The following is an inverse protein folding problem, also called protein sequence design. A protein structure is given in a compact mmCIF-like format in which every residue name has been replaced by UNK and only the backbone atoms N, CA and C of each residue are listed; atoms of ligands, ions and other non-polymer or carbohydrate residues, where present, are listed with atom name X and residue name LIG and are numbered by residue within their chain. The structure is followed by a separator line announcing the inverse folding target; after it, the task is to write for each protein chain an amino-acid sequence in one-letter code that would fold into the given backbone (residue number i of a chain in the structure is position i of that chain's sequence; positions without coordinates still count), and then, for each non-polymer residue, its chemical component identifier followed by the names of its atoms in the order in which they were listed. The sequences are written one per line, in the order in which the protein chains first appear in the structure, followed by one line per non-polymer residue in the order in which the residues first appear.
data_IF_951967629414
#
_entry.id   IF_951967629414
#
_cell.length_a   1.000
_cell.length_b   1.000
_cell.length_c   1.000
_cell.angle_alpha   90.00
_cell.angle_beta   90.00
_cell.angle_gamma   90.00
#
_symmetry.space_group_name_H-M   'P 1'
#
loop_
_entity.id
_entity.type
_entity.pdbx_description
1 polymer ?
#
# COMPACT_ATOMS: atom_id res chain seq x y z
N UNK A 1 8.37 5.32 -8.62
CA UNK A 1 7.87 4.08 -8.13
C UNK A 1 7.00 3.92 -9.62
N UNK A 2 5.78 4.42 -9.86
CA UNK A 2 4.95 4.32 -10.97
C UNK A 2 5.63 4.59 -12.58
N UNK A 3 6.60 5.14 -12.71
CA UNK A 3 7.12 4.93 -13.74
C UNK A 3 7.87 3.35 -13.68
N UNK A 4 8.79 3.12 -13.04
CA UNK A 4 9.42 2.11 -12.83
C UNK A 4 8.63 0.75 -13.12
N UNK A 5 7.31 0.90 -12.70
CA UNK A 5 6.48 -0.33 -12.77
C UNK A 5 5.68 -0.03 -14.09
N UNK A 6 5.64 1.35 -14.48
CA UNK A 6 5.05 1.16 -15.85
C UNK A 6 5.96 0.62 -17.22
N UNK A 7 7.86 0.96 -16.86
CA UNK A 7 8.57 0.62 -17.85
C UNK A 7 8.32 -1.10 -17.80
N UNK A 8 8.73 -1.95 -16.47
CA UNK A 8 8.99 -3.15 -16.19
C UNK A 8 7.46 -3.66 -16.86
N UNK A 9 6.24 -3.67 -15.96
CA UNK A 9 5.41 -4.14 -16.63
C UNK A 9 4.88 -4.39 -18.38
N UNK A 10 4.77 -2.66 -18.98
CA UNK A 10 5.26 -2.32 -19.99
C UNK A 10 5.89 -3.97 -20.95
N UNK A 11 7.34 -3.67 -20.62
CA UNK A 11 8.71 -4.42 -21.10
C UNK A 11 7.76 -6.01 -21.11
N UNK A 12 7.52 -6.43 -19.30
CA UNK A 12 7.23 -7.84 -19.32
C UNK A 12 5.91 -7.96 -20.54
N UNK A 13 4.48 -7.69 -20.49
CA UNK A 13 4.05 -7.57 -21.38
C UNK A 13 4.51 -8.07 -23.26
N UNK A 14 5.30 -6.95 -23.36
CA UNK A 14 5.65 -7.38 -24.82
C UNK A 14 6.38 -8.76 -25.11
N UNK A 15 7.46 -8.95 -23.88
CA UNK A 15 8.52 -10.35 -23.72
C UNK A 15 7.18 -11.51 -23.30
N UNK A 16 6.17 -11.63 -22.40
CA UNK A 16 5.39 -12.75 -21.96
C UNK A 16 4.13 -12.72 -22.70
N UNK A 17 3.32 -11.81 -23.18
CA UNK A 17 1.96 -12.05 -23.59
C UNK A 17 1.55 -11.71 -24.97
N UNK A 18 2.79 -11.41 -25.74
CA UNK A 18 2.50 -10.68 -27.05
C UNK A 18 1.91 -9.77 -27.29
N UNK A 19 2.02 -9.08 -28.33
CA UNK A 19 0.64 -7.32 -28.52
C UNK A 19 -0.38 -7.71 -29.03
N UNK A 20 -0.79 -8.40 -28.29
CA UNK A 20 -2.60 -8.53 -28.23
C UNK A 20 -3.30 -7.42 -27.36
N UNK A 21 -4.20 -6.76 -28.41
CA UNK A 21 -5.25 -5.05 -27.69
C UNK A 21 -6.30 -6.32 -27.13
N UNK A 22 -6.46 -5.72 -25.74
CA UNK A 22 -8.05 -5.58 -24.83
C UNK A 22 -8.86 -5.34 -25.98
N UNK A 23 -9.85 -6.52 -26.16
CA UNK A 23 -10.78 -6.40 -26.83
C UNK A 23 -12.27 -6.18 -25.92
N UNK A 24 -12.36 -5.17 -25.75
CA UNK A 24 -13.90 -5.12 -25.32
C UNK A 24 -13.60 -3.63 -24.34
N UNK A 25 -15.16 -3.18 -23.90
CA UNK A 25 -15.49 -1.57 -23.42
C UNK A 25 -15.21 -1.55 -21.88
N UNK A 26 -15.23 -3.29 -21.39
CA UNK A 26 -15.61 -3.25 -20.01
C UNK A 26 -13.97 -3.69 -19.40
N UNK A 27 -12.93 -3.56 -20.13
CA UNK A 27 -11.43 -3.76 -19.83
C UNK A 27 -10.77 -2.08 -19.77
N UNK A 28 -11.44 -1.20 -20.79
CA UNK A 28 -11.02 0.33 -20.92
C UNK A 28 -11.46 0.89 -19.60
N UNK A 29 -13.29 0.73 -19.21
CA UNK A 29 -13.64 0.85 -17.99
C UNK A 29 -12.68 0.03 -16.51
N UNK A 30 -12.61 -0.46 -16.71
CA UNK A 30 -11.60 -1.14 -15.23
C UNK A 30 -10.59 -1.05 -15.26
N UNK A 31 -9.37 -0.48 -16.87
CA UNK A 31 -8.46 0.27 -16.43
C UNK A 31 -8.12 1.64 -16.49
N UNK A 32 -9.53 2.32 -16.60
CA UNK A 32 -9.48 3.62 -16.26
C UNK A 32 -9.92 4.15 -14.70
N UNK A 33 -10.96 2.95 -14.16
CA UNK A 33 -11.33 2.96 -13.24
C UNK A 33 -10.69 3.01 -11.94
N UNK A 34 -9.51 1.65 -12.06
CA UNK A 34 -8.22 0.97 -11.09
C UNK A 34 -7.32 2.17 -11.39
N UNK A 35 -6.63 2.15 -12.76
CA UNK A 35 -5.25 3.59 -12.76
C UNK A 35 -5.83 4.37 -12.91
N UNK A 36 -7.01 5.38 -12.61
CA UNK A 36 -7.01 6.73 -12.66
C UNK A 36 -7.62 6.91 -10.46
N UNK A 37 -8.43 6.31 -10.42
CA UNK A 37 -9.18 6.11 -9.13
C UNK A 37 -8.32 5.46 -8.12
N UNK A 38 -8.24 4.31 -8.30
CA UNK A 38 -7.65 3.53 -7.33
C UNK A 38 -6.26 3.70 -6.93
N UNK A 39 -5.33 3.96 -8.30
CA UNK A 39 -3.99 4.29 -8.23
C UNK A 39 -3.56 5.73 -8.02
N UNK A 40 -3.89 6.33 -8.98
CA UNK A 40 -3.36 7.80 -9.47
C UNK A 40 -3.97 8.81 -8.34
N UNK A 41 -5.13 8.83 -8.04
CA UNK A 41 -5.65 10.02 -6.91
C UNK A 41 -5.30 9.11 -5.58
N UNK A 42 -5.70 7.85 -4.85
CA UNK A 42 -4.96 7.43 -3.88
C UNK A 42 -3.66 7.75 -3.80
N UNK A 43 -2.53 7.32 -4.51
CA UNK A 43 -1.13 8.20 -4.47
C UNK A 43 -1.02 9.58 -4.37
N UNK A 44 -1.69 10.65 -5.00
CA UNK A 44 -2.05 11.59 -5.06
C UNK A 44 -2.08 12.19 -3.23
N UNK A 45 -3.29 11.65 -2.76
CA UNK A 45 -4.30 11.63 -1.24
C UNK A 45 -2.78 11.21 -0.63
N UNK A 46 -2.50 10.20 -0.69
CA UNK A 46 -1.45 9.64 -0.09
C UNK A 46 0.05 10.24 0.38
N UNK A 47 0.53 11.27 -0.95
CA UNK A 47 1.79 11.70 -0.90
C UNK A 47 1.51 12.97 -0.38
N UNK A 48 -0.11 13.80 -0.31
CA UNK A 48 -0.22 15.05 0.46
C UNK A 48 -0.66 14.61 1.47
N UNK A 49 -1.13 13.58 2.48
CA UNK A 49 -1.64 13.92 3.28
C UNK A 49 -0.17 13.30 4.28
N UNK A 50 0.56 12.32 3.69
CA UNK A 50 2.00 12.18 4.13
C UNK A 50 2.50 13.54 4.74
N UNK A 51 2.37 14.53 4.04
CA UNK A 51 3.21 15.52 3.69
C UNK A 51 2.82 16.37 5.00
N UNK A 52 1.90 16.29 5.29
CA UNK A 52 1.08 16.98 6.41
C UNK A 52 0.70 16.49 8.01
N UNK A 53 1.30 14.95 8.19
CA UNK A 53 1.15 14.34 9.53
C UNK A 53 2.21 13.88 9.69
N UNK A 54 3.10 13.27 10.66
CA UNK A 54 3.98 12.97 11.48
C UNK A 54 4.14 11.64 10.69
N UNK A 55 5.38 11.04 10.53
CA UNK A 55 5.61 9.92 10.63
C UNK A 55 5.20 8.57 11.14
N UNK A 56 4.74 8.57 12.04
CA UNK A 56 4.48 7.41 12.96
C UNK A 56 2.81 7.35 12.72
N UNK A 57 2.18 8.94 12.54
CA UNK A 57 0.86 8.92 12.17
C UNK A 57 0.39 7.74 11.00
N UNK A 58 1.39 8.37 10.40
CA UNK A 58 1.02 7.58 8.79
C UNK A 58 1.39 6.37 8.88
N UNK A 59 1.84 5.79 9.65
CA UNK A 59 2.53 3.84 9.46
C UNK A 59 1.48 3.63 10.43
N UNK A 60 0.44 3.77 11.17
CA UNK A 60 -0.58 3.55 12.00
C UNK A 60 -1.56 3.56 10.88
N UNK A 61 -1.88 4.15 10.29
CA UNK A 61 -2.81 4.37 8.69
C UNK A 61 -2.51 3.28 7.60
N UNK A 62 -1.35 3.20 7.23
CA UNK A 62 -1.24 2.20 6.60
C UNK A 62 -1.18 0.75 7.34
N UNK A 63 -0.91 0.95 8.46
CA UNK A 63 -0.92 -0.24 9.15
C UNK A 63 -2.56 -0.93 9.55
N UNK A 64 -3.31 0.16 9.11
CA UNK A 64 -4.80 -0.11 9.29
C UNK A 64 -5.38 -0.88 8.16
N UNK A 65 -4.19 -0.53 6.87
CA UNK A 65 -4.94 -0.77 5.28
C UNK A 65 -5.81 -2.33 5.40
N UNK A 66 -4.28 -3.20 5.62
CA UNK A 66 -4.76 -4.52 5.37
C UNK A 66 -5.90 -5.24 6.54
N UNK A 67 -6.55 -4.49 7.43
CA UNK A 67 -7.55 -4.55 8.35
C UNK A 67 -8.82 -4.31 7.73
N UNK A 68 -8.72 -3.08 6.96
CA UNK A 68 -9.63 -3.07 6.38
C UNK A 68 -9.63 -3.84 4.89
N UNK A 69 -8.73 -3.73 4.34
CA UNK A 69 -8.75 -4.73 2.96
C UNK A 69 -9.34 -5.76 3.07
N UNK A 70 -8.86 -7.18 4.39
CA UNK A 70 -9.54 -8.28 5.02
C UNK A 70 -10.85 -8.09 5.40
N UNK A 71 -11.45 -7.09 5.58
CA UNK A 71 -13.20 -6.91 6.03
C UNK A 71 -13.70 -6.74 5.11
N UNK A 72 -13.14 -6.11 4.28
CA UNK A 72 -13.58 -5.84 3.04
C UNK A 72 -13.94 -7.12 1.96
N UNK A 73 -13.10 -7.63 1.80
CA UNK A 73 -12.51 -9.28 1.43
C UNK A 73 -13.34 -10.50 1.76
N UNK A 74 -13.75 -9.74 3.45
CA UNK A 74 -15.14 -10.66 3.71
C UNK A 74 -15.92 -10.42 3.38
N UNK A 75 -16.37 -8.81 3.69
CA UNK A 75 -17.50 -8.92 3.57
C UNK A 75 -18.10 -8.73 2.14
N UNK A 76 -17.84 -8.61 0.74
CA UNK A 76 -18.06 -8.33 0.17
C UNK A 76 -17.58 -8.96 -1.48
N UNK A 77 -16.57 -9.79 -1.20
CA UNK A 77 -15.83 -11.36 -1.75
C UNK A 77 -15.97 -12.62 -0.96
N UNK A 78 -16.69 -12.43 0.05
CA UNK A 78 -17.03 -13.68 0.75
C UNK A 78 -16.08 -14.33 0.68
N UNK A 79 -14.87 -13.91 1.11
CA UNK A 79 -13.51 -14.49 1.14
C UNK A 79 -13.55 -15.38 2.67
N UNK A 80 -13.71 -16.58 2.68
CA UNK A 80 -13.14 -17.15 4.27
C UNK A 80 -12.22 -17.50 4.73
N UNK A 81 -11.36 -16.96 5.67
CA UNK A 81 -9.87 -16.92 5.99
C UNK A 81 -10.20 -18.21 6.52
N UNK A 82 -8.47 -19.13 5.75
CA UNK A 82 -8.53 -20.48 5.94
C UNK A 82 -7.42 -20.16 7.54
N UNK A 83 -7.46 -21.37 7.68
CA UNK A 83 -6.35 -21.30 9.50
C UNK A 83 -4.85 -20.57 9.06
N UNK A 84 -4.13 -21.00 8.31
CA UNK A 84 -3.06 -20.34 7.45
C UNK A 84 -2.97 -18.82 6.98
N UNK A 85 -4.23 -18.68 6.66
CA UNK A 85 -4.73 -16.91 6.00
C UNK A 85 -4.34 -16.34 7.24
N UNK A 86 -5.14 -16.81 8.64
CA UNK A 86 -5.53 -16.56 9.49
C UNK A 86 -4.04 -15.89 10.74
N UNK A 87 -2.83 -17.28 10.28
CA UNK A 87 -1.83 -16.84 10.91
C UNK A 87 -0.73 -15.88 10.40
N UNK A 88 -1.11 -15.85 9.13
CA UNK A 88 -0.42 -15.15 8.21
C UNK A 88 -0.67 -13.55 8.61
N UNK A 89 -2.01 -13.12 8.49
CA UNK A 89 -2.99 -11.98 9.13
C UNK A 89 -2.33 -12.00 10.26
N UNK A 90 -2.06 -12.86 11.41
CA UNK A 90 -1.69 -12.14 12.97
C UNK A 90 -0.40 -11.62 12.88
N UNK A 91 0.65 -12.40 11.94
CA UNK A 91 2.02 -12.22 11.76
C UNK A 91 2.18 -10.79 11.29
N UNK A 92 1.73 -10.09 9.99
CA UNK A 92 1.38 -9.14 9.67
C UNK A 92 1.34 -7.77 10.93
N UNK A 93 -0.14 -8.27 11.37
CA UNK A 93 -0.39 -7.31 12.35
C UNK A 93 0.78 -6.94 13.48
N UNK A 94 1.22 -8.15 14.06
CA UNK A 94 2.52 -8.29 14.76
C UNK A 94 3.57 -7.16 14.31
N UNK A 95 3.74 -7.49 13.48
CA UNK A 95 4.69 -6.83 12.66
C UNK A 95 4.84 -5.25 12.42
N UNK A 96 3.97 -4.99 12.19
CA UNK A 96 3.21 -3.51 11.81
C UNK A 96 3.18 -2.99 13.04
N UNK A 97 2.33 -3.56 14.28
CA UNK A 97 2.80 -3.15 15.91
C UNK A 97 4.16 -2.94 16.44
N UNK A 98 4.91 -4.01 15.91
CA UNK A 98 6.48 -3.70 16.78
C UNK A 98 7.07 -2.53 15.64
N UNK A 99 6.80 -2.38 14.47
CA UNK A 99 7.52 -1.13 13.89
C UNK A 99 7.00 -0.08 14.22
N UNK A 100 5.58 0.07 14.80
CA UNK A 100 5.38 1.52 15.56
C UNK A 100 6.05 1.95 16.60
N UNK A 101 7.07 0.98 17.20
CA UNK A 101 7.40 0.93 18.50
C UNK A 101 8.20 2.23 18.18
N UNK A 102 8.84 3.31 19.14
CA UNK A 102 10.29 4.27 18.72
C UNK A 102 10.98 3.61 19.28
N UNK A 103 12.00 3.74 17.92
CA UNK A 103 13.14 3.38 18.42
C UNK A 103 13.84 3.16 19.67
N UNK A 104 14.39 1.95 20.99
CA UNK A 104 14.68 2.30 21.96
C UNK A 104 15.55 2.72 21.75
N UNK A 105 16.01 4.30 22.24
CA UNK A 105 17.48 4.93 22.17
C UNK A 105 17.72 5.68 20.71
N UNK A 106 17.21 6.58 21.07
CA UNK A 106 18.20 7.99 20.40
C UNK A 106 18.26 9.13 21.25
N UNK A 107 18.93 8.98 22.54
CA UNK A 107 19.58 10.26 23.23
C UNK A 107 19.96 11.16 22.58
N UNK A 108 19.38 12.00 22.21
CA UNK A 108 19.62 12.82 21.46
C UNK A 108 20.73 13.99 22.53
N UNK A 109 21.55 13.95 22.31
CA UNK A 109 22.79 14.74 23.29
C UNK A 109 22.97 15.96 22.37
N UNK A 110 22.12 16.54 22.33
CA UNK A 110 22.62 18.33 22.25
C UNK A 110 22.49 18.72 22.97
N UNK A 111 23.93 18.70 23.59
CA UNK A 111 25.01 20.08 24.32
C UNK A 111 24.24 20.96 24.00
N UNK A 112 24.06 21.82 24.96
CA UNK A 112 23.42 23.47 25.10
C UNK A 112 25.00 24.06 24.92
N UNK A 113 24.83 24.68 23.12
CA UNK A 113 26.10 26.14 23.51
C UNK A 113 25.13 27.40 23.71
N UNK A 114 25.34 27.35 25.15
CA UNK A 114 25.00 28.96 25.51
C UNK A 114 25.93 29.57 24.12
N UNK A 115 25.40 30.92 24.17
CA UNK A 115 26.48 32.32 23.62
C UNK A 115 25.74 32.52 22.48
#
# INVERSE_FOLDING_TARGET
QIGVVMVLSGLGMVVFEGPGYPRGWTVYKGLFITGFFATAVAFWAQNRFQSLISAGDTAIIFASEPVFAAMFGYLFLGERLAAGQGLGALLILTAMLVAQLPPAGRRHGRKDHIT
#
